data_IF_731915829307
#
_entry.id   IF_731915829307
#
_cell.length_a   1.000
_cell.length_b   1.000
_cell.length_c   1.000
_cell.angle_alpha   90.00
_cell.angle_beta   90.00
_cell.angle_gamma   90.00
#
_symmetry.space_group_name_H-M   'P 1'
#
loop_
_entity.id
_entity.type
_entity.pdbx_description
1 polymer ?
#
# COMPACT_ATOMS: atom_id res chain seq x y z
N UNK A 1 -64.13 36.33 13.03
CA UNK A 1 -63.41 35.81 12.34
C UNK A 1 -61.91 36.57 12.27
N UNK A 2 -60.55 36.40 13.01
CA UNK A 2 -59.30 36.99 12.38
C UNK A 2 -58.21 35.52 13.16
N UNK A 3 -57.56 35.03 12.27
CA UNK A 3 -56.39 34.04 12.04
C UNK A 3 -55.21 34.78 12.88
N UNK A 4 -54.69 34.96 14.19
CA UNK A 4 -53.44 35.04 14.09
C UNK A 4 -52.43 33.98 13.44
N UNK A 5 -51.52 34.51 12.68
CA UNK A 5 -50.30 33.91 12.29
C UNK A 5 -49.09 33.79 13.67
N UNK A 6 -49.26 32.33 13.85
CA UNK A 6 -47.71 32.34 14.88
C UNK A 6 -46.21 32.22 13.55
N UNK A 7 -45.54 33.16 13.97
CA UNK A 7 -44.57 32.84 12.86
C UNK A 7 -43.01 32.31 13.38
N UNK A 8 -43.06 30.74 13.02
CA UNK A 8 -42.23 29.95 13.37
C UNK A 8 -40.39 30.74 12.74
N UNK A 9 -39.66 30.77 13.81
CA UNK A 9 -38.51 31.04 13.70
C UNK A 9 -37.70 29.85 13.53
N UNK A 10 -37.56 29.55 11.87
CA UNK A 10 -36.32 28.86 11.98
C UNK A 10 -35.20 29.06 12.02
N UNK A 11 -34.27 28.71 13.40
CA UNK A 11 -32.91 28.99 13.43
C UNK A 11 -32.25 27.65 12.23
N UNK A 12 -31.77 28.63 10.74
CA UNK A 12 -30.92 27.71 10.57
C UNK A 12 -29.27 27.83 10.92
N UNK A 13 -29.17 26.60 11.71
CA UNK A 13 -27.79 26.05 11.69
C UNK A 13 -27.07 26.21 10.55
N UNK A 14 -25.81 27.40 10.17
CA UNK A 14 -25.24 27.29 9.14
C UNK A 14 -24.31 26.21 10.35
N UNK A 15 -23.89 24.90 9.67
CA UNK A 15 -22.91 24.04 9.65
C UNK A 15 -22.08 24.80 9.09
N UNK A 16 -20.38 25.15 9.07
CA UNK A 16 -19.47 25.55 8.75
C UNK A 16 -18.97 24.25 7.55
N UNK A 17 -19.41 24.74 5.99
CA UNK A 17 -18.87 23.34 5.10
C UNK A 17 -17.30 23.70 5.49
N UNK A 18 -16.86 22.87 5.83
CA UNK A 18 -15.32 22.42 5.92
C UNK A 18 -15.19 22.63 3.96
N UNK A 19 -14.13 23.22 3.69
CA UNK A 19 -13.91 22.91 2.47
C UNK A 19 -12.71 21.69 2.17
N UNK A 20 -13.29 20.59 1.60
CA UNK A 20 -11.74 20.18 1.19
C UNK A 20 -11.11 20.77 0.26
N UNK A 21 -9.88 21.22 0.74
CA UNK A 21 -8.79 21.31 0.01
C UNK A 21 -8.31 20.47 -0.88
N UNK A 22 -8.39 20.06 -1.75
CA UNK A 22 -7.76 19.21 -2.86
C UNK A 22 -6.16 18.75 -2.26
N UNK A 23 -5.89 17.86 -1.85
CA UNK A 23 -4.65 17.23 -1.28
C UNK A 23 -4.01 16.47 -2.80
N UNK A 24 -2.92 17.83 -3.31
CA UNK A 24 -2.48 17.53 -4.08
C UNK A 24 -1.72 16.01 -4.18
N UNK A 25 -1.91 14.94 -4.71
CA UNK A 25 -1.06 13.55 -5.00
C UNK A 25 -0.15 13.88 -5.02
N UNK A 26 0.58 13.02 -4.48
CA UNK A 26 2.02 12.59 -5.13
C UNK A 26 2.19 12.34 -6.63
N UNK A 27 2.80 12.75 -7.33
CA UNK A 27 3.45 12.95 -8.33
C UNK A 27 3.45 11.90 -9.47
N UNK A 28 3.25 11.71 -10.65
CA UNK A 28 3.29 10.12 -10.89
C UNK A 28 4.78 9.79 -11.65
N UNK A 29 5.30 10.76 -11.30
CA UNK A 29 7.13 10.67 -12.36
C UNK A 29 7.73 9.26 -11.34
N UNK A 30 7.52 8.27 -11.41
CA UNK A 30 9.03 7.66 -10.11
C UNK A 30 10.15 7.12 -10.40
N UNK A 31 10.95 7.56 -11.41
CA UNK A 31 12.41 7.91 -11.89
C UNK A 31 12.99 8.92 -11.98
N UNK A 32 12.07 10.09 -11.92
CA UNK A 32 12.81 11.65 -12.15
C UNK A 32 12.79 12.74 -10.71
N UNK A 33 12.25 11.79 -9.47
CA UNK A 33 12.13 12.47 -8.07
C UNK A 33 14.11 13.40 -8.36
N UNK A 34 13.75 14.41 -8.80
CA UNK A 34 15.24 15.40 -8.33
C UNK A 34 15.01 15.73 -6.88
N UNK A 35 16.25 15.77 -6.13
CA UNK A 35 16.80 15.74 -4.58
C UNK A 35 16.06 17.24 -4.21
N UNK A 36 15.86 18.25 -4.57
CA UNK A 36 15.37 19.19 -4.49
C UNK A 36 13.54 19.44 -3.85
N UNK A 37 13.03 18.35 -3.59
CA UNK A 37 11.44 18.45 -3.26
C UNK A 37 11.77 17.67 -1.23
N UNK A 38 12.83 17.38 -1.10
CA UNK A 38 12.45 16.69 0.48
C UNK A 38 13.05 17.93 1.71
N UNK A 39 11.32 18.55 1.79
CA UNK A 39 11.32 19.63 2.70
C UNK A 39 10.08 19.13 3.58
N UNK A 40 10.30 18.39 3.98
CA UNK A 40 9.50 17.51 5.20
C UNK A 40 10.02 16.28 5.79
N UNK A 41 10.89 17.20 6.94
CA UNK A 41 11.37 15.83 8.15
C UNK A 41 10.05 16.20 8.60
N UNK A 42 9.36 14.68 9.31
CA UNK A 42 8.62 14.04 10.09
C UNK A 42 9.26 14.52 11.66
N UNK A 43 9.05 15.50 12.34
CA UNK A 43 9.86 14.73 13.78
C UNK A 43 8.52 14.58 14.52
N UNK A 44 7.90 13.47 15.28
CA UNK A 44 7.30 13.35 16.14
C UNK A 44 8.03 12.97 17.47
N UNK A 45 7.18 13.92 18.73
CA UNK A 45 7.34 14.11 19.70
C UNK A 45 7.05 13.07 20.62
N UNK A 46 6.21 12.15 20.20
CA UNK A 46 5.86 11.28 21.33
C UNK A 46 5.76 9.48 19.94
N UNK A 47 6.61 8.49 20.69
CA UNK A 47 6.76 7.22 19.74
C UNK A 47 5.50 6.58 19.82
N UNK A 48 4.71 6.32 18.34
CA UNK A 48 3.59 5.12 18.50
C UNK A 48 4.15 3.97 17.60
N UNK A 49 4.20 3.00 18.04
CA UNK A 49 3.93 1.85 17.51
C UNK A 49 3.28 0.81 17.70
N UNK A 50 2.44 0.26 16.81
CA UNK A 50 1.60 -0.51 16.69
C UNK A 50 1.74 -2.16 17.12
N UNK A 51 0.81 -2.80 18.04
CA UNK A 51 1.77 -4.03 18.16
C UNK A 51 1.36 -5.57 17.06
N UNK A 52 1.98 -5.18 15.87
CA UNK A 52 2.05 -5.81 14.85
C UNK A 52 2.61 -7.12 15.00
N UNK A 53 2.26 -8.32 15.14
CA UNK A 53 3.33 -9.39 14.57
C UNK A 53 3.84 -9.73 13.80
N UNK A 54 4.96 -9.92 13.15
CA UNK A 54 5.84 -10.17 11.76
C UNK A 54 5.38 -11.54 11.52
N UNK A 55 5.68 -11.50 10.25
CA UNK A 55 5.54 -12.82 9.43
C UNK A 55 6.39 -13.07 8.54
N UNK A 56 7.25 -13.79 8.17
CA UNK A 56 8.31 -14.05 7.65
C UNK A 56 8.29 -14.65 6.09
N UNK A 57 8.40 -13.90 5.23
CA UNK A 57 7.90 -14.77 3.79
C UNK A 57 8.53 -15.88 3.57
N UNK A 58 9.53 -16.23 4.03
CA UNK A 58 10.38 -16.95 4.13
C UNK A 58 10.17 -18.47 4.87
N UNK A 59 10.35 -19.91 4.16
CA UNK A 59 10.88 -19.97 2.51
C UNK A 59 9.36 -20.05 1.93
N UNK A 60 8.18 -20.10 2.19
CA UNK A 60 7.27 -20.12 1.50
C UNK A 60 7.04 -19.96 0.32
N UNK A 61 7.20 -18.05 0.22
CA UNK A 61 6.85 -17.07 -0.66
C UNK A 61 7.73 -16.11 -0.74
N UNK A 62 9.00 -16.65 -1.18
CA UNK A 62 10.24 -15.71 -1.47
C UNK A 62 10.10 -14.49 -2.99
N UNK A 63 8.72 -14.28 -3.17
CA UNK A 63 8.68 -13.19 -3.97
C UNK A 63 7.19 -12.60 -3.56
N UNK A 64 6.72 -13.16 -2.11
CA UNK A 64 5.49 -12.89 -1.65
C UNK A 64 5.17 -11.75 -0.80
N UNK A 65 6.32 -11.27 -1.17
CA UNK A 65 6.11 -9.54 0.13
C UNK A 65 4.70 -8.70 0.35
N UNK A 66 3.88 -8.83 -0.43
CA UNK A 66 2.66 -7.95 -0.57
C UNK A 66 1.62 -9.30 -0.49
N UNK A 67 1.73 -10.47 -0.17
CA UNK A 67 0.91 -11.00 0.41
C UNK A 67 0.86 -11.43 1.82
N UNK A 68 2.39 -11.75 1.94
CA UNK A 68 2.84 -11.52 3.69
C UNK A 68 2.48 -10.30 4.48
N UNK A 69 3.00 -9.41 3.96
CA UNK A 69 2.39 -8.02 4.32
C UNK A 69 0.97 -7.99 4.44
N UNK A 70 0.50 -8.56 3.51
CA UNK A 70 -1.21 -8.45 3.60
C UNK A 70 -1.70 -9.34 4.99
N UNK A 71 -1.17 -10.68 5.20
CA UNK A 71 -1.31 -11.75 6.05
C UNK A 71 -1.13 -10.96 7.48
N UNK A 72 0.22 -10.10 7.26
CA UNK A 72 0.81 -9.18 8.97
C UNK A 72 -0.54 -8.25 9.16
N UNK A 73 -1.16 -7.72 8.41
CA UNK A 73 -2.48 -6.38 8.65
C UNK A 73 -3.76 -7.42 8.98
N UNK A 74 -3.94 -8.72 8.14
CA UNK A 74 -5.14 -9.03 8.44
C UNK A 74 -4.81 -10.04 10.13
N UNK A 75 -4.09 -10.47 10.39
CA UNK A 75 -3.99 -11.39 11.38
C UNK A 75 -4.18 -9.87 12.60
N UNK A 76 -3.24 -8.95 12.50
CA UNK A 76 -3.50 -8.21 14.08
C UNK A 76 -4.86 -7.66 13.75
N UNK A 77 -5.39 -7.75 12.96
CA UNK A 77 -6.94 -7.09 12.64
C UNK A 77 -8.22 -8.68 13.62
N UNK A 78 -7.51 -9.56 13.59
CA UNK A 78 -8.43 -11.17 14.37
C UNK A 78 -8.35 -12.03 13.55
N UNK A 79 -8.25 -11.90 12.11
CA UNK A 79 -8.67 -13.05 11.03
C UNK A 79 -7.63 -14.40 11.02
N UNK A 80 -6.19 -14.23 11.67
CA UNK A 80 -6.12 -16.02 11.73
C UNK A 80 -5.65 -16.44 10.31
N UNK A 81 -5.54 -15.93 9.40
CA UNK A 81 -5.14 -16.14 7.92
C UNK A 81 -3.59 -16.45 8.02
N UNK A 82 -3.13 -17.93 7.26
CA UNK A 82 -1.86 -17.93 6.73
C UNK A 82 -1.40 -17.59 5.16
N UNK A 83 -0.35 -17.15 5.35
CA UNK A 83 0.04 -16.28 3.79
C UNK A 83 -0.45 -17.23 2.93
N UNK A 84 -0.01 -18.47 3.23
CA UNK A 84 -0.11 -19.47 1.84
C UNK A 84 -2.03 -19.71 1.52
N UNK A 85 -2.98 -19.57 2.66
CA UNK A 85 -3.75 -19.89 2.73
C UNK A 85 -4.66 -18.53 1.55
N UNK A 86 -3.89 -16.87 2.16
CA UNK A 86 -4.24 -15.79 1.37
C UNK A 86 -4.32 -15.92 -0.07
N UNK A 87 -2.73 -16.60 -0.14
CA UNK A 87 -2.07 -16.48 -1.44
C UNK A 87 -3.69 -17.24 -2.88
N UNK A 88 -3.99 -17.60 -2.35
CA UNK A 88 -5.14 -18.50 -3.31
C UNK A 88 -6.47 -17.05 -3.67
N UNK A 89 -6.44 -16.47 -3.09
CA UNK A 89 -7.57 -15.00 -3.00
C UNK A 89 -6.79 -14.11 -4.39
N UNK A 90 -5.35 -13.92 -4.74
CA UNK A 90 -4.53 -13.37 -5.58
C UNK A 90 -5.13 -14.16 -7.02
N UNK A 91 -5.37 -13.16 -7.77
CA UNK A 91 -4.89 -13.82 -8.98
C UNK A 91 -3.44 -13.58 -9.89
N UNK A 92 -3.14 -14.86 -9.72
CA UNK A 92 -1.80 -15.07 -10.90
C UNK A 92 -1.44 -15.00 -12.25
N UNK A 93 -0.76 -14.06 -12.73
CA UNK A 93 -0.35 -13.82 -13.69
C UNK A 93 0.49 -14.35 -14.71
N UNK A 94 1.62 -15.35 -13.88
CA UNK A 94 2.84 -16.23 -14.30
C UNK A 94 4.07 -14.99 -14.73
N UNK A 95 5.02 -15.63 -15.66
CA UNK A 95 5.88 -15.10 -16.05
C UNK A 95 5.61 -14.02 -16.86
N UNK A 96 6.39 -12.97 -17.41
CA UNK A 96 6.75 -12.41 -18.74
C UNK A 96 7.21 -13.72 -20.02
N UNK A 97 6.60 -13.40 -20.74
CA UNK A 97 7.51 -14.66 -21.87
C UNK A 97 7.25 -14.40 -23.23
N UNK A 98 8.72 -14.67 -24.00
CA UNK A 98 8.46 -14.71 -25.53
C UNK A 98 7.81 -14.46 -25.91
N UNK A 99 6.90 -14.39 -26.81
CA UNK A 99 6.27 -14.39 -27.59
C UNK A 99 5.97 -13.34 -29.15
N UNK A 100 6.08 -13.63 -30.67
CA UNK A 100 6.26 -13.56 -32.14
C UNK A 100 7.45 -12.17 -31.85
N UNK A 101 8.52 -12.47 -31.09
CA UNK A 101 9.66 -11.61 -31.30
C UNK A 101 9.76 -10.56 -29.71
N UNK A 102 8.67 -10.41 -29.49
CA UNK A 102 8.90 -9.48 -28.10
C UNK A 102 8.33 -10.27 -26.85
N UNK A 103 8.73 -9.11 -25.57
CA UNK A 103 8.73 -10.34 -24.30
C UNK A 103 7.04 -9.72 -23.98
N UNK A 104 6.26 -10.75 -23.76
CA UNK A 104 4.66 -9.98 -23.38
C UNK A 104 4.38 -10.86 -22.03
N UNK A 105 3.84 -10.05 -20.94
CA UNK A 105 3.56 -10.44 -19.33
C UNK A 105 2.45 -9.71 -19.04
N UNK A 106 1.98 -10.23 -17.92
CA UNK A 106 0.78 -9.74 -17.20
C UNK A 106 0.91 -8.29 -16.49
N UNK A 107 -0.05 -7.30 -16.48
CA UNK A 107 0.03 -5.99 -15.95
C UNK A 107 -0.38 -6.65 -14.32
N UNK A 108 0.80 -5.89 -13.30
CA UNK A 108 0.95 -5.68 -12.52
C UNK A 108 -0.01 -5.35 -11.78
N UNK A 109 -0.54 -3.75 -12.08
CA UNK A 109 -1.68 -3.48 -11.40
C UNK A 109 -3.02 -4.50 -11.30
N UNK A 110 -2.98 -5.78 -12.42
CA UNK A 110 -4.01 -6.36 -12.19
C UNK A 110 -4.42 -8.14 -11.63
N UNK A 111 -2.79 -8.65 -12.15
CA UNK A 111 -2.35 -9.62 -11.59
C UNK A 111 -1.29 -9.63 -10.67
N UNK A 112 -0.42 -10.37 -10.21
CA UNK A 112 0.45 -11.03 -9.85
C UNK A 112 1.47 -11.30 -10.94
N UNK A 113 2.41 -10.77 -11.01
CA UNK A 113 3.66 -11.29 -11.63
C UNK A 113 4.60 -12.04 -11.14
N UNK A 114 4.33 -13.31 -12.05
CA UNK A 114 5.12 -14.40 -11.66
C UNK A 114 4.63 -15.23 -10.45
N UNK A 115 4.98 -16.10 -9.71
CA UNK A 115 4.66 -16.54 -8.29
C UNK A 115 5.51 -16.23 -7.22
N UNK A 116 4.61 -16.13 -6.36
CA UNK A 116 5.02 -15.98 -4.85
C UNK A 116 5.38 -16.74 -4.13
N UNK A 117 5.50 -18.32 -4.67
CA UNK A 117 6.31 -19.53 -3.54
C UNK A 117 7.54 -19.58 -4.57
N UNK A 118 7.62 -19.10 -5.89
CA UNK A 118 8.83 -19.34 -6.60
C UNK A 118 9.53 -18.08 -7.28
N UNK A 119 9.62 -17.97 -8.27
CA UNK A 119 10.28 -17.02 -9.17
C UNK A 119 8.83 -15.96 -9.60
N UNK A 120 8.90 -14.84 -9.01
CA UNK A 120 8.23 -13.62 -8.94
C UNK A 120 8.72 -12.12 -9.42
N UNK A 121 7.75 -11.43 -9.84
CA UNK A 121 7.69 -9.73 -10.03
C UNK A 121 7.31 -9.45 -8.65
N UNK A 122 5.90 -9.53 -8.37
CA UNK A 122 5.23 -8.79 -7.40
C UNK A 122 3.65 -8.43 -8.48
N UNK A 123 3.25 -7.61 -7.27
CA UNK A 123 1.92 -6.68 -7.71
C UNK A 123 1.74 -5.78 -7.29
N UNK A 124 0.78 -4.97 -7.43
CA UNK A 124 0.34 -3.49 -7.03
C UNK A 124 -0.69 -3.36 -6.31
N UNK A 125 -0.86 -2.62 -5.74
CA UNK A 125 -2.07 -1.94 -4.53
C UNK A 125 -3.49 -2.50 -5.09
N UNK A 126 -4.24 -2.39 -6.21
CA UNK A 126 -5.40 -3.07 -6.65
C UNK A 126 -5.73 -3.84 -6.73
N UNK A 127 -3.91 -5.00 -6.90
CA UNK A 127 -4.46 -6.70 -6.65
C UNK A 127 -4.76 -7.19 -5.27
N UNK A 128 -3.46 -6.40 -4.49
CA UNK A 128 -4.22 -6.74 -3.17
C UNK A 128 -5.32 -6.31 -2.44
N UNK A 129 -5.97 -4.73 -3.08
CA UNK A 129 -7.51 -4.83 -2.42
C UNK A 129 -8.24 -5.57 -3.01
N UNK A 130 -8.10 -6.03 -4.22
CA UNK A 130 -8.94 -6.91 -4.66
C UNK A 130 -9.22 -8.08 -4.31
N UNK A 131 -7.78 -9.13 -3.89
CA UNK A 131 -7.78 -9.84 -3.70
C UNK A 131 -8.30 -10.39 -1.79
N UNK A 132 -8.00 -8.95 -0.59
CA UNK A 132 -8.42 -8.67 0.72
C UNK A 132 -9.88 -8.71 0.71
N UNK A 133 -10.52 -7.87 -0.49
CA UNK A 133 -12.00 -7.85 -0.57
C UNK A 133 -12.65 -9.49 -1.10
N UNK A 134 -12.00 -10.35 -1.84
CA UNK A 134 -12.50 -11.13 -2.06
C UNK A 134 -12.32 -12.48 -0.83
N UNK A 135 -11.01 -12.34 -0.16
CA UNK A 135 -11.34 -12.92 1.61
C UNK A 135 -12.21 -12.42 2.01
N UNK A 136 -12.54 -11.48 2.29
CA UNK A 136 -13.91 -10.45 3.19
C UNK A 136 -15.09 -11.27 2.76
N UNK A 137 -15.33 -11.41 1.63
CA UNK A 137 -16.70 -12.01 1.04
C UNK A 137 -16.80 -12.95 1.56
N UNK A 138 -15.90 -14.20 1.18
CA UNK A 138 -15.64 -15.09 1.29
C UNK A 138 -16.23 -16.01 2.74
N UNK A 139 -15.49 -15.47 3.91
CA UNK A 139 -15.67 -15.29 5.15
C UNK A 139 -16.77 -14.70 5.70
N UNK A 140 -17.66 -13.99 5.23
CA UNK A 140 -18.92 -13.01 5.61
C UNK A 140 -18.50 -11.59 6.66
N UNK A 141 -17.37 -11.10 6.57
CA UNK A 141 -16.93 -10.44 7.10
C UNK A 141 -16.74 -9.15 6.47
N UNK A 142 -17.78 -7.84 7.71
CA UNK A 142 -18.02 -6.65 7.12
C UNK A 142 -16.97 -5.46 7.33
N UNK A 143 -16.14 -6.08 6.67
CA UNK A 143 -14.53 -5.08 6.50
C UNK A 143 -14.34 -5.00 5.26
N UNK A 144 -13.66 -3.81 4.63
CA UNK A 144 -13.17 -3.54 3.32
C UNK A 144 -11.72 -3.30 3.23
N UNK A 145 -10.67 -3.75 2.13
CA UNK A 145 -9.64 -3.52 2.16
C UNK A 145 -10.13 -2.19 0.96
N UNK A 146 -9.23 -0.71 1.08
CA UNK A 146 -9.38 0.57 1.00
C UNK A 146 -8.21 0.82 0.09
N UNK A 147 -7.95 1.46 -1.12
CA UNK A 147 -6.51 1.39 -2.04
C UNK A 147 -6.78 2.67 -1.65
N UNK A 148 -5.31 3.46 -0.87
CA UNK A 148 -5.03 4.49 -0.76
C UNK A 148 -4.17 5.56 -1.40
N UNK A 149 -3.33 4.46 -2.22
CA UNK A 149 -2.53 4.57 -3.76
C UNK A 149 -2.67 6.78 -3.98
N UNK A 150 -1.15 7.04 -4.22
CA UNK A 150 -1.29 8.57 -4.56
C UNK A 150 -1.05 9.35 -3.14
N UNK A 151 -1.26 8.67 -1.85
CA UNK A 151 -1.80 9.68 -0.29
C UNK A 151 -0.29 9.99 -0.16
N UNK A 152 0.29 11.33 0.10
CA UNK A 152 1.59 11.40 0.37
C UNK A 152 1.68 11.17 1.47
N UNK A 153 3.29 10.65 1.82
CA UNK A 153 3.71 9.04 2.76
C UNK A 153 3.40 9.94 4.45
N UNK A 154 3.53 10.84 4.58
CA UNK A 154 3.19 11.84 6.24
C UNK A 154 1.65 11.76 6.49
N UNK A 155 0.83 11.81 5.39
CA UNK A 155 -0.72 11.92 5.35
C UNK A 155 -1.19 10.11 6.17
N UNK A 156 -0.22 9.33 5.59
CA UNK A 156 -0.46 7.57 6.36
C UNK A 156 -0.30 7.65 8.10
N UNK A 157 0.20 8.78 8.33
CA UNK A 157 0.25 8.27 9.96
C UNK A 157 -0.76 9.17 10.81
N UNK A 158 -1.55 9.60 9.97
CA UNK A 158 -3.37 9.74 10.16
C UNK A 158 -4.21 8.45 10.58
N UNK A 159 -3.36 7.26 9.76
CA UNK A 159 -4.10 5.73 10.01
C UNK A 159 -3.44 5.07 11.47
N UNK A 160 -2.09 5.25 11.53
CA UNK A 160 -0.97 5.18 12.70
C UNK A 160 -1.98 5.77 13.90
N UNK A 161 -2.28 6.69 13.75
CA UNK A 161 -2.73 7.09 15.03
C UNK A 161 -4.02 6.62 15.41
N UNK A 162 -4.94 6.14 14.90
CA UNK A 162 -6.12 5.24 14.86
C UNK A 162 -5.49 3.79 15.30
N UNK A 163 -4.77 3.45 14.93
CA UNK A 163 -4.66 2.11 15.27
C UNK A 163 -4.51 1.35 14.13
N UNK A 164 -4.48 1.64 12.79
CA UNK A 164 -4.48 1.26 11.72
C UNK A 164 -3.13 0.81 11.14
N UNK A 165 -2.86 -0.34 10.37
CA UNK A 165 -1.14 -0.10 10.29
C UNK A 165 -1.47 -0.15 8.69
N UNK A 166 -0.80 0.27 7.85
CA UNK A 166 -0.97 0.56 6.46
C UNK A 166 0.53 -0.63 5.40
N UNK A 167 -0.76 -1.05 4.56
CA UNK A 167 0.41 -1.98 4.13
C UNK A 167 0.92 -1.06 2.59
N UNK A 168 2.62 -0.57 2.61
CA UNK A 168 3.19 0.38 1.87
C UNK A 168 3.81 -0.56 0.78
N UNK A 169 4.00 0.00 -0.70
CA UNK A 169 5.28 -0.48 -1.52
C UNK A 169 6.40 0.52 -1.37
N UNK A 170 7.67 0.32 -1.13
CA UNK A 170 8.69 0.94 -1.29
C UNK A 170 9.74 0.23 -2.04
N UNK A 171 11.22 0.31 -1.24
CA UNK A 171 12.17 -0.44 -1.57
C UNK A 171 13.19 -2.00 -1.04
N UNK A 172 13.73 -2.67 -1.17
CA UNK A 172 14.31 -3.81 -0.60
C UNK A 172 15.37 -2.82 0.24
N UNK A 173 15.39 -3.21 1.90
CA UNK A 173 16.17 -2.08 2.68
C UNK A 173 16.04 -0.76 2.26
N UNK A 174 15.10 -0.17 2.13
CA UNK A 174 15.07 1.04 0.99
C UNK A 174 15.95 1.38 0.33
N UNK A 175 16.84 0.91 -0.35
CA UNK A 175 17.74 0.75 -1.08
C UNK A 175 16.81 1.87 -2.95
N UNK A 176 17.93 2.71 -2.97
CA UNK A 176 17.48 3.33 -4.19
C UNK A 176 16.54 1.81 -5.57
N UNK A 177 15.60 1.75 -6.41
CA UNK A 177 15.45 0.92 -7.30
C UNK A 177 16.29 1.51 -8.66
N UNK A 178 16.08 0.77 -9.15
CA UNK A 178 16.44 1.07 -10.40
C UNK A 178 15.56 -0.01 -11.78
N UNK A 179 15.78 0.52 -13.12
CA UNK A 179 15.14 -0.18 -14.09
C UNK A 179 15.42 -1.67 -14.47
N UNK A 180 14.21 -2.33 -14.07
CA UNK A 180 14.57 -3.94 -14.16
C UNK A 180 14.40 -4.35 -15.51
N UNK A 181 13.43 -5.64 -15.97
CA UNK A 181 12.97 -6.34 -16.81
C UNK A 181 11.93 -4.97 -17.22
N UNK A 182 11.70 -5.46 -18.53
CA UNK A 182 10.22 -4.69 -18.89
C UNK A 182 9.58 -5.53 -20.50
N UNK A 183 8.47 -5.73 -20.41
CA UNK A 183 7.40 -6.34 -21.73
C UNK A 183 6.32 -5.36 -21.65
N UNK A 184 5.57 -6.02 -22.63
CA UNK A 184 4.59 -5.12 -23.57
C UNK A 184 2.98 -6.23 -22.10
N UNK A 185 2.17 -5.43 -22.16
CA UNK A 185 1.47 -5.95 -20.73
C UNK A 185 0.37 -6.79 -21.80
N UNK A 186 0.19 -7.90 -21.72
CA UNK A 186 -0.78 -8.99 -22.31
C UNK A 186 -2.39 -8.01 -22.86
N UNK A 187 -2.64 -9.02 -23.80
CA UNK A 187 -4.00 -8.27 -24.72
C UNK A 187 -3.42 -6.17 -24.65
N UNK A 188 -2.90 -5.91 -24.44
CA UNK A 188 -2.49 -4.13 -25.33
C UNK A 188 -1.44 -4.28 -25.90
N UNK A 189 -0.46 -2.55 -26.22
CA UNK A 189 0.06 -2.35 -26.65
C UNK A 189 1.10 -1.58 -25.99
N UNK A 190 0.74 -1.59 -24.53
CA UNK A 190 1.09 -1.00 -23.51
C UNK A 190 2.93 -1.33 -23.04
N UNK A 191 4.05 -0.62 -23.46
CA UNK A 191 5.06 -0.67 -22.60
C UNK A 191 5.33 -0.77 -21.13
N UNK A 192 5.84 -1.96 -19.90
CA UNK A 192 6.05 -1.45 -18.49
C UNK A 192 7.41 -2.13 -18.16
N UNK A 193 7.42 -1.43 -17.39
CA UNK A 193 8.93 -1.58 -16.73
C UNK A 193 9.16 -2.08 -15.65
N UNK A 194 9.55 -3.12 -15.03
CA UNK A 194 9.28 -3.18 -13.38
C UNK A 194 10.91 -2.05 -12.87
N UNK A 195 10.09 -1.47 -11.89
CA UNK A 195 10.64 -1.18 -10.67
C UNK A 195 11.80 -1.84 -9.61
N UNK A 196 12.95 -2.10 -10.64
CA UNK A 196 13.76 -3.73 -9.52
C UNK A 196 14.12 -2.94 -8.13
N UNK A 197 14.31 -3.94 -6.99
CA UNK A 197 13.89 -3.64 -5.63
C UNK A 197 12.54 -3.31 -4.80
N UNK A 198 12.00 -3.28 -5.79
CA UNK A 198 10.34 -3.73 -5.51
C UNK A 198 9.95 -4.27 -4.24
N UNK A 199 9.41 -3.88 -3.03
CA UNK A 199 9.07 -4.38 -2.16
C UNK A 199 7.96 -3.97 -1.37
N UNK A 200 7.61 -5.21 -0.74
CA UNK A 200 6.05 -4.28 -0.16
C UNK A 200 6.28 -4.94 1.58
N UNK A 201 5.61 -3.87 2.60
CA UNK A 201 6.26 -4.02 3.94
C UNK A 201 4.88 -3.21 4.32
N UNK A 202 4.89 -2.86 5.74
CA UNK A 202 3.65 -2.65 6.49
C UNK A 202 4.23 -1.55 7.28
N UNK A 203 3.29 -0.49 7.32
CA UNK A 203 3.95 0.65 8.07
C UNK A 203 3.01 0.87 9.52
N UNK A 204 3.38 1.10 10.67
CA UNK A 204 3.40 0.02 12.23
C UNK A 204 3.77 1.20 13.20
N UNK A 205 4.26 2.52 12.71
CA UNK A 205 4.33 3.60 13.59
C UNK A 205 5.57 4.29 13.56
N UNK A 206 5.74 5.74 14.03
CA UNK A 206 6.93 6.49 13.78
C UNK A 206 7.43 6.71 15.30
N UNK A 207 8.85 7.20 14.84
CA UNK A 207 9.26 7.73 16.46
C UNK A 207 10.89 8.59 15.85
N UNK A 208 10.52 9.61 16.88
CA UNK A 208 11.94 10.86 16.32
C UNK A 208 11.17 11.38 14.88
N UNK A 209 12.00 11.03 14.17
CA UNK A 209 12.22 11.18 12.72
C UNK A 209 12.09 9.41 11.68
N UNK A 210 12.52 9.07 12.50
CA UNK A 210 11.80 7.50 11.61
C UNK A 210 10.04 6.93 11.54
N UNK A 211 10.19 6.71 9.94
CA UNK A 211 9.20 5.61 10.41
C UNK A 211 9.68 3.99 10.62
N UNK A 212 8.49 3.68 10.93
CA UNK A 212 8.97 1.92 11.75
C UNK A 212 7.69 1.02 10.90
N UNK A 213 8.11 -0.26 10.63
CA UNK A 213 7.57 -1.20 9.98
C UNK A 213 7.77 -2.47 10.06
N UNK A 214 6.94 -2.70 9.94
CA UNK A 214 6.77 -4.75 9.84
C UNK A 214 7.39 -5.16 8.56
N UNK A 215 8.55 -5.88 8.54
CA UNK A 215 8.65 -6.03 7.49
C UNK A 215 9.74 -7.80 6.88
N UNK A 216 8.35 -8.30 6.22
CA UNK A 216 8.29 -9.76 5.87
C UNK A 216 9.70 -10.37 5.15
N UNK A 217 10.27 -9.58 4.67
CA UNK A 217 11.68 -9.87 4.34
C UNK A 217 13.14 -10.26 4.80
N UNK A 218 12.88 -8.43 5.71
CA UNK A 218 14.32 -8.61 7.08
C UNK A 218 13.85 -9.77 8.16
N UNK A 219 15.08 -10.38 8.36
CA UNK A 219 15.07 -11.28 9.46
C UNK A 219 15.08 -10.63 11.25
N UNK A 220 14.68 -9.27 11.37
CA UNK A 220 14.84 -8.74 12.32
C UNK A 220 12.96 -8.83 12.53
N UNK A 221 12.21 -8.32 11.76
CA UNK A 221 10.60 -8.25 11.50
C UNK A 221 10.57 -6.56 11.60
N UNK A 222 10.61 -6.30 12.70
CA UNK A 222 10.60 -4.15 13.03
C UNK A 222 11.86 -3.83 12.76
N UNK A 223 11.83 -2.74 11.66
CA UNK A 223 12.72 -1.84 10.88
C UNK A 223 12.18 -0.62 11.03
N UNK A 224 13.39 0.23 11.35
CA UNK A 224 13.19 1.58 11.08
C UNK A 224 13.55 1.92 10.37
N UNK A 225 13.36 3.30 9.34
CA UNK A 225 14.35 4.17 8.15
C UNK A 225 13.48 5.69 8.77
N UNK A 226 14.41 6.43 8.44
CA UNK A 226 14.51 7.84 7.99
C UNK A 226 13.27 8.05 7.27
N UNK A 227 12.53 9.02 7.52
CA UNK A 227 10.97 9.37 6.64
C UNK A 227 11.24 10.04 5.62
N UNK A 228 11.86 10.51 5.44
CA UNK A 228 12.52 11.39 3.93
C UNK A 228 13.12 10.50 3.00
N UNK A 229 13.65 9.39 3.62
CA UNK A 229 14.59 8.05 2.63
C UNK A 229 12.78 7.80 2.60
N UNK A 230 12.45 6.89 3.20
CA UNK A 230 10.82 6.11 3.26
C UNK A 230 10.19 6.94 1.89
N UNK A 231 9.81 8.26 2.01
CA UNK A 231 8.83 9.30 1.41
C UNK A 231 9.34 8.79 -0.10
N UNK A 232 11.22 8.82 -0.52
CA UNK A 232 11.73 9.02 -1.34
C UNK A 232 11.75 8.07 -2.14
N UNK A 233 11.33 6.51 -0.92
CA UNK A 233 11.64 5.32 -2.02
C UNK A 233 9.78 4.86 -2.00
N UNK A 234 8.50 5.44 -1.46
CA UNK A 234 7.44 5.26 -1.43
C UNK A 234 6.54 6.26 -2.63
N UNK A 235 7.62 7.32 -3.17
CA UNK A 235 7.13 8.39 -4.07
C UNK A 235 7.98 7.10 -5.87
N UNK A 236 8.99 6.58 -5.63
CA UNK A 236 9.18 5.94 -6.48
C UNK A 236 8.72 4.40 -6.81
N UNK A 237 8.05 4.16 -5.89
CA UNK A 237 6.83 2.85 -6.22
C UNK A 237 5.61 3.29 -6.05
N UNK A 238 5.19 4.46 -6.69
CA UNK A 238 4.28 4.83 -7.15
C UNK A 238 3.51 5.61 -6.20
N UNK A 239 3.86 5.27 -5.04
CA UNK A 239 2.96 6.07 -3.53
C UNK A 239 1.78 5.00 -3.01
N UNK A 240 2.35 3.66 -3.23
CA UNK A 240 1.06 2.42 -3.18
C UNK A 240 0.91 2.55 -1.66
N UNK A 241 -0.36 2.52 -1.05
CA UNK A 241 -0.49 2.18 -0.05
C UNK A 241 -2.07 1.43 0.38
N UNK A 242 -2.49 -0.10 1.23
CA UNK A 242 -4.19 -0.10 1.10
C UNK A 242 -3.89 -0.04 2.94
N UNK A 243 -5.18 0.03 3.35
CA UNK A 243 -5.34 -0.17 4.52
C UNK A 243 -7.04 -0.83 4.47
N UNK A 244 -7.15 -1.56 5.86
CA UNK A 244 -8.04 -2.54 6.25
C UNK A 244 -9.12 -1.65 7.04
N UNK A 245 -10.30 -1.82 6.88
CA UNK A 245 -11.21 -1.21 7.75
C UNK A 245 -12.48 -2.16 8.03
#
# INVERSE_FOLDING_TARGET
MRRRRIGLFSACLLIPAVALVPAAGCGQNALHVTADAVETSAEWEEEMILPVENIQQMPEQPSGCEITSTTIVLNYIGCEITKTELADYFQIGGLPRRSGGVVVGPDPWKKFAGSPAENGYGCFAPVVTQAVNRYFSSEGLSRRAVNLSGTKAGDLFDYIDRGIPVIVWATISMKEPYEGDGWYLEGTKEYFRWPAREHCLVLIGHSGNDAVFSDPLDPRGTVRYDFSLFEARYRQLFCQAVVLE
#
